data_IF_840718494715
#
_entry.id   IF_840718494715
#
_cell.length_a   1.000
_cell.length_b   1.000
_cell.length_c   1.000
_cell.angle_alpha   90.00
_cell.angle_beta   90.00
_cell.angle_gamma   90.00
#
_symmetry.space_group_name_H-M   'P 1'
#
loop_
_entity.id
_entity.type
_entity.pdbx_description
1 polymer ?
#
# COMPACT_ATOMS: atom_id res chain seq x y z
N UNK A 1 -4.43 3.92 -21.19
CA UNK A 1 -4.63 3.36 -19.59
C UNK A 1 -3.59 3.68 -18.72
N UNK A 2 -4.46 3.71 -17.54
CA UNK A 2 -3.92 4.31 -16.28
C UNK A 2 -3.98 2.92 -15.12
N UNK A 3 -2.39 2.74 -15.21
CA UNK A 3 -2.12 1.44 -14.40
C UNK A 3 -2.21 1.72 -12.46
N UNK A 4 -3.08 1.03 -11.89
CA UNK A 4 -3.52 1.06 -10.70
C UNK A 4 -2.48 0.17 -10.02
N UNK A 5 -1.72 0.87 -8.50
CA UNK A 5 -0.78 -0.37 -7.94
C UNK A 5 -1.37 0.10 -6.69
N UNK A 6 -1.71 -1.58 -5.77
CA UNK A 6 -1.85 -2.05 -4.67
C UNK A 6 -1.06 -2.28 -3.97
N UNK A 7 -0.74 -2.00 -2.52
CA UNK A 7 0.18 -3.07 -1.65
C UNK A 7 -0.69 -3.40 -0.27
N UNK A 8 -0.14 -4.54 -0.31
CA UNK A 8 -1.04 -5.53 0.37
C UNK A 8 -0.35 -5.95 1.60
N UNK A 9 -0.50 -6.57 2.85
CA UNK A 9 0.01 -6.60 3.99
C UNK A 9 0.91 -5.96 4.64
N UNK A 10 0.56 -4.54 4.63
CA UNK A 10 1.12 -3.83 5.40
C UNK A 10 0.86 -3.70 7.00
N UNK A 11 1.53 -3.98 7.98
CA UNK A 11 1.58 -4.07 9.54
C UNK A 11 2.15 -3.17 10.39
N UNK A 12 3.33 -2.49 9.39
CA UNK A 12 3.94 -0.95 9.87
C UNK A 12 3.31 -0.12 9.15
N UNK A 13 3.94 1.02 10.30
CA UNK A 13 3.32 2.46 10.24
C UNK A 13 4.53 3.10 8.76
N UNK A 14 5.89 2.13 9.21
CA UNK A 14 6.81 2.89 8.20
C UNK A 14 6.70 2.24 6.75
N UNK A 15 6.07 1.02 6.40
CA UNK A 15 5.99 0.57 5.53
C UNK A 15 4.60 1.40 4.71
N UNK A 16 3.89 1.85 5.28
CA UNK A 16 2.68 2.45 5.21
C UNK A 16 2.79 3.99 4.32
N UNK A 17 3.96 3.96 5.13
CA UNK A 17 4.33 5.81 4.47
C UNK A 17 5.28 5.17 3.45
N UNK A 18 5.89 4.62 3.30
CA UNK A 18 7.14 4.16 1.97
C UNK A 18 6.27 3.87 0.72
N UNK A 19 4.92 3.08 1.49
CA UNK A 19 4.41 2.79 -0.42
C UNK A 19 3.44 3.95 -0.35
N UNK A 20 3.58 5.21 0.19
CA UNK A 20 2.18 6.25 0.08
C UNK A 20 3.19 7.36 -1.01
N UNK A 21 4.69 7.87 -0.49
CA UNK A 21 5.46 8.04 -0.82
C UNK A 21 6.10 7.67 -2.38
N UNK A 22 6.03 6.42 -2.61
CA UNK A 22 6.28 5.81 -3.84
C UNK A 22 4.98 5.94 -4.87
N UNK A 23 3.88 6.25 -4.51
CA UNK A 23 3.02 6.68 -5.65
C UNK A 23 1.51 5.14 -5.32
N UNK A 24 1.55 4.30 -4.34
CA UNK A 24 0.69 2.89 -3.86
C UNK A 24 -0.79 3.84 -4.31
N UNK A 25 -1.85 3.47 -5.36
CA UNK A 25 -3.10 4.38 -5.25
C UNK A 25 -4.29 3.22 -4.05
N UNK A 26 -3.81 2.15 -3.52
CA UNK A 26 -4.35 1.75 -2.47
C UNK A 26 -3.73 0.67 -1.63
N UNK A 27 -4.45 0.72 -0.65
CA UNK A 27 -3.27 -0.30 1.03
C UNK A 27 -4.41 -1.35 1.15
N UNK A 28 -3.92 -2.47 1.49
CA UNK A 28 -4.43 -3.73 1.69
C UNK A 28 -4.28 -4.20 2.90
N UNK A 29 -5.21 -4.44 4.03
CA UNK A 29 -4.55 -4.93 5.20
C UNK A 29 -5.48 -6.26 5.21
N UNK A 30 -4.69 -6.85 6.28
CA UNK A 30 -5.25 -8.52 6.02
C UNK A 30 -6.08 -8.82 7.51
N UNK A 31 -6.90 -9.29 7.58
CA UNK A 31 -7.77 -9.53 8.79
C UNK A 31 -7.96 -11.31 8.37
N UNK A 32 -6.54 -11.81 9.77
CA UNK A 32 -7.34 -13.28 9.81
C UNK A 32 -7.81 -13.51 11.28
#
# INVERSE_FOLDING_TARGET
>A
MNTLIKICGITKLDDLNCAIEHGADLIGFVFV
#
